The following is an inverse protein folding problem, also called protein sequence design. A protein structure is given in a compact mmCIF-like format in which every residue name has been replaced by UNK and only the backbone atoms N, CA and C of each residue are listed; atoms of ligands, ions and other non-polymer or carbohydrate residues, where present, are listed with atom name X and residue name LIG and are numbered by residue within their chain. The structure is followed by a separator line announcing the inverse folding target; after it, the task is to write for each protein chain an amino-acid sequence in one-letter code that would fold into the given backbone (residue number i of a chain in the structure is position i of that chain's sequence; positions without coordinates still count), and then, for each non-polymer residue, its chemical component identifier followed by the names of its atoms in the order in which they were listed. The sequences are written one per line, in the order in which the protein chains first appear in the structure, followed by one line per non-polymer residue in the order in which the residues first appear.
data_IF_803548863373
#
_entry.id   IF_803548863373
#
_cell.length_a   1.000
_cell.length_b   1.000
_cell.length_c   1.000
_cell.angle_alpha   90.00
_cell.angle_beta   90.00
_cell.angle_gamma   90.00
#
_symmetry.space_group_name_H-M   'P 1'
#
loop_
_entity.id
_entity.type
_entity.pdbx_description
1 polymer ?
#
# COMPACT_ATOMS: atom_id res chain seq x y z
N UNK A 1 -4.63 -1.05 -5.56
CA UNK A 1 -4.99 -0.71 -3.83
C UNK A 1 -4.59 1.09 -4.39
N UNK A 2 -4.23 2.23 -4.79
CA UNK A 2 -4.63 3.25 -5.09
C UNK A 2 -6.16 3.48 -5.95
N UNK A 3 -6.30 2.48 -7.19
CA UNK A 3 -7.33 2.88 -7.91
C UNK A 3 -8.72 2.41 -7.39
N UNK A 4 -8.67 1.74 -6.18
CA UNK A 4 -9.49 1.76 -5.38
C UNK A 4 -10.31 -0.39 -5.82
N UNK A 5 -9.52 -0.75 -6.32
CA UNK A 5 -9.75 -2.67 -6.71
C UNK A 5 -9.90 -3.04 -5.22
N UNK A 6 -11.49 -3.76 -5.99
CA UNK A 6 -12.07 -4.30 -4.09
C UNK A 6 -12.84 -3.44 -3.07
N UNK A 7 -13.44 -1.91 -3.66
CA UNK A 7 -13.67 -1.32 -2.78
C UNK A 7 -15.18 -1.53 -3.55
N UNK A 8 -16.26 -1.88 -3.18
CA UNK A 8 -18.02 -2.36 -2.96
C UNK A 8 -18.05 -0.65 -3.35
N UNK A 9 -17.94 0.04 -2.42
CA UNK A 9 -18.15 1.49 -3.03
C UNK A 9 -18.13 2.10 -4.74
N UNK A 10 -17.09 1.69 -5.20
CA UNK A 10 -16.68 2.28 -6.35
C UNK A 10 -15.85 3.09 -6.26
N UNK A 11 -15.33 4.12 -4.99
CA UNK A 11 -15.18 5.80 -5.02
C UNK A 11 -14.01 5.54 -4.76
N UNK A 12 -12.91 4.90 -5.18
CA UNK A 12 -11.40 4.49 -5.13
C UNK A 12 -10.47 4.24 -4.03
N UNK A 13 -11.20 3.55 -3.18
CA UNK A 13 -10.35 2.77 -2.35
C UNK A 13 -10.11 3.66 -0.97
N UNK A 14 -9.08 3.62 -0.34
CA UNK A 14 -8.66 4.50 0.84
C UNK A 14 -8.34 6.20 0.52
N UNK A 15 -8.36 6.41 -0.60
CA UNK A 15 -8.51 7.82 -0.82
C UNK A 15 -9.69 8.64 -0.67
N UNK A 16 -11.01 8.21 -0.58
CA UNK A 16 -12.06 9.31 -0.20
C UNK A 16 -12.23 9.06 1.41
N UNK A 17 -11.93 7.68 1.58
CA UNK A 17 -12.00 7.36 2.89
C UNK A 17 -10.86 8.63 4.08
N UNK A 18 -9.36 8.75 3.26
CA UNK A 18 -9.18 9.52 4.25
C UNK A 18 -9.15 10.89 3.73
N UNK A 19 -9.83 10.95 2.35
CA UNK A 19 -10.21 12.50 2.62
C UNK A 19 -11.44 13.25 3.55
N UNK A 20 -12.03 12.63 3.76
CA UNK A 20 -13.61 12.50 4.97
C UNK A 20 -12.48 12.66 5.93
N UNK A 21 -11.85 11.21 6.52
CA UNK A 21 -11.24 11.71 7.94
C UNK A 21 -10.15 13.10 8.31
N UNK A 22 -9.10 13.51 7.08
CA UNK A 22 -8.81 14.56 6.86
C UNK A 22 -9.57 16.24 7.43
N UNK A 23 -10.62 15.89 6.69
CA UNK A 23 -11.65 16.81 6.57
C UNK A 23 -12.34 16.88 7.97
N UNK A 24 -12.43 15.86 9.11
CA UNK A 24 -13.20 15.80 9.72
C UNK A 24 -12.05 15.83 11.57
N UNK A 25 -10.57 15.31 11.22
CA UNK A 25 -9.72 15.47 12.29
C UNK A 25 -9.15 16.62 12.39
N UNK A 26 -8.76 17.67 11.32
CA UNK A 26 -8.11 19.24 11.08
C UNK A 26 -9.07 20.36 10.57
N UNK A 27 -10.59 20.33 10.20
CA UNK A 27 -10.62 21.02 10.31
C UNK A 27 -10.77 21.66 8.33
N UNK A 28 -9.59 21.07 7.49
CA UNK A 28 -9.32 21.23 6.24
C UNK A 28 -10.11 20.75 5.43
N UNK A 29 -10.22 21.71 4.22
CA UNK A 29 -11.03 21.58 3.14
C UNK A 29 -10.35 20.61 2.01
N UNK A 30 -10.80 19.30 1.98
CA UNK A 30 -9.44 18.40 1.08
C UNK A 30 -10.17 18.38 0.18
N UNK A 31 -9.36 18.77 -1.76
CA UNK A 31 -9.76 18.39 -2.71
C UNK A 31 -8.66 17.24 -3.01
N UNK A 32 -9.08 15.86 -3.29
CA UNK A 32 -8.27 14.70 -3.94
C UNK A 32 -8.46 14.63 -5.28
N UNK A 33 -6.85 13.68 -5.69
CA UNK A 33 -7.21 13.28 -7.12
C UNK A 33 -6.47 12.26 -6.75
N UNK A 34 -6.92 11.10 -7.20
CA UNK A 34 -6.73 9.60 -7.46
C UNK A 34 -5.97 9.32 -8.78
N UNK A 35 -4.53 9.05 -9.17
CA UNK A 35 -4.58 8.83 -10.39
C UNK A 35 -3.83 7.04 -9.95
N UNK A 36 -4.03 6.38 -9.54
CA UNK A 36 -4.09 4.78 -8.93
C UNK A 36 -4.17 4.44 -10.17
N UNK A 37 -3.06 3.29 -10.96
CA UNK A 37 -3.67 2.37 -11.41
C UNK A 37 -3.41 1.02 -11.35
N UNK A 38 -4.20 -0.31 -11.22
CA UNK A 38 -4.14 -1.27 -10.47
C UNK A 38 -2.92 -2.26 -11.92
N UNK A 39 -2.05 -3.10 -11.06
CA UNK A 39 -1.03 -3.40 -11.90
C UNK A 39 0.21 -2.73 -12.23
N UNK A 40 0.30 -1.29 -11.79
CA UNK A 40 1.34 -0.43 -12.04
C UNK A 40 2.84 -0.73 -10.89
N UNK A 41 3.94 -0.95 -11.82
CA UNK A 41 5.02 -0.82 -11.05
C UNK A 41 5.75 0.27 -10.95
N UNK A 42 6.31 0.44 -10.06
CA UNK A 42 7.31 1.77 -10.36
C UNK A 42 7.84 2.10 -11.30
N UNK A 43 8.39 1.45 -11.85
CA UNK A 43 9.07 2.07 -13.58
C UNK A 43 7.85 2.73 -14.08
N UNK A 44 6.58 1.75 -14.13
CA UNK A 44 5.53 2.53 -14.78
C UNK A 44 4.87 3.86 -14.16
N UNK A 45 5.05 3.42 -12.68
CA UNK A 45 4.39 5.43 -12.05
C UNK A 45 5.91 6.31 -12.67
N UNK A 46 6.89 6.28 -12.00
CA UNK A 46 7.69 7.24 -12.54
C UNK A 46 7.31 7.48 -13.79
N UNK A 47 7.07 6.85 -15.00
CA UNK A 47 7.42 6.92 -16.53
C UNK A 47 6.12 7.45 -16.69
N UNK A 48 4.84 7.63 -16.11
CA UNK A 48 3.57 8.07 -16.02
C UNK A 48 3.52 9.48 -15.52
N UNK A 49 4.57 9.97 -14.37
CA UNK A 49 4.65 10.87 -13.53
C UNK A 49 5.20 11.65 -14.86
N UNK A 50 6.27 11.27 -15.53
CA UNK A 50 7.15 12.33 -15.98
C UNK A 50 6.58 12.64 -17.59
N UNK A 51 5.39 12.02 -17.86
CA UNK A 51 4.51 11.99 -19.57
C UNK A 51 2.91 12.97 -19.10
N UNK A 52 2.75 12.97 -17.77
CA UNK A 52 1.38 13.11 -17.83
C UNK A 52 1.30 14.59 -17.11
N UNK A 53 0.87 15.52 -17.85
CA UNK A 53 0.94 17.07 -17.38
C UNK A 53 0.21 17.61 -16.66
N UNK A 54 -1.00 16.29 -16.22
CA UNK A 54 -2.15 16.87 -15.22
C UNK A 54 -1.73 16.38 -14.02
N UNK A 55 -0.79 15.01 -13.83
CA UNK A 55 -0.41 14.66 -12.84
C UNK A 55 0.70 16.14 -12.12
N UNK A 56 1.85 16.52 -13.12
CA UNK A 56 2.83 17.36 -12.72
C UNK A 56 2.06 18.63 -12.60
N UNK A 57 1.06 19.29 -12.66
CA UNK A 57 0.19 20.10 -12.05
C UNK A 57 0.10 20.32 -11.16
N UNK A 58 -1.18 19.08 -10.99
CA UNK A 58 -1.41 18.76 -9.52
C UNK A 58 -0.57 18.52 -8.17
N UNK A 59 0.53 18.11 -8.45
CA UNK A 59 2.28 17.67 -7.35
C UNK A 59 2.41 19.31 -7.44
N UNK A 60 2.48 20.15 -7.98
CA UNK A 60 3.06 21.29 -7.79
C UNK A 60 2.03 22.41 -7.07
N UNK A 61 1.03 21.73 -7.00
CA UNK A 61 0.08 22.52 -5.82
C UNK A 61 -0.49 21.05 -4.64
N UNK A 62 -0.23 20.08 -4.68
CA UNK A 62 -0.68 19.25 -3.76
C UNK A 62 0.03 19.64 -2.70
N UNK A 63 -0.80 19.52 -1.37
CA UNK A 63 -0.15 19.39 0.13
C UNK A 63 0.36 18.98 0.56
N UNK A 64 -0.66 17.58 -0.01
CA UNK A 64 0.11 16.13 0.76
C UNK A 64 0.07 15.24 -0.22
N UNK A 65 0.96 14.31 -0.44
CA UNK A 65 0.98 13.02 -1.34
C UNK A 65 0.98 11.88 -0.94
N UNK A 66 0.03 10.58 -1.31
CA UNK A 66 0.45 9.53 -0.42
C UNK A 66 0.60 8.68 -1.48
N UNK A 67 1.29 7.71 -1.29
CA UNK A 67 1.91 6.80 -2.76
C UNK A 67 2.17 5.49 -2.53
N UNK A 68 1.10 4.48 -3.26
CA UNK A 68 1.42 2.77 -2.93
C UNK A 68 2.25 2.48 -4.12
N UNK A 69 3.52 2.07 -3.78
CA UNK A 69 4.42 1.12 -5.12
C UNK A 69 5.36 0.09 -4.42
N UNK A 70 5.44 -0.57 -5.20
CA UNK A 70 6.35 -2.14 -4.76
C UNK A 70 5.45 -3.42 -4.47
N UNK A 71 4.51 -3.38 -4.50
CA UNK A 71 3.97 -4.42 -4.60
C UNK A 71 3.61 -5.64 -6.09
N UNK A 72 3.71 -4.59 -6.66
CA UNK A 72 3.42 -5.01 -8.14
C UNK A 72 5.26 -4.81 -8.91
N UNK A 73 5.94 -4.47 -8.21
CA UNK A 73 7.32 -5.03 -8.78
C UNK A 73 7.50 -6.23 -7.43
N UNK A 74 7.21 -6.70 -6.63
CA UNK A 74 7.53 -7.71 -5.82
C UNK A 74 6.92 -8.96 -7.08
N UNK A 75 5.29 -8.51 -7.19
CA UNK A 75 4.80 -9.73 -7.98
C UNK A 75 5.71 -10.18 -9.37
N UNK A 76 6.19 -9.30 -9.93
CA UNK A 76 6.77 -9.42 -10.93
C UNK A 76 8.21 -10.17 -10.77
N UNK A 77 8.60 -9.82 -9.62
CA UNK A 77 9.88 -10.82 -9.43
C UNK A 77 9.31 -12.22 -8.97
N UNK A 78 8.44 -12.30 -8.83
CA UNK A 78 7.63 -13.89 -7.99
C UNK A 78 7.33 -14.41 -9.54
N UNK A 79 6.73 -14.03 -10.55
CA UNK A 79 6.40 -14.47 -11.62
C UNK A 79 7.66 -14.90 -12.82
N UNK A 80 8.77 -14.40 -12.78
CA UNK A 80 9.64 -14.11 -13.16
C UNK A 80 11.16 -15.39 -12.59
N UNK A 81 10.48 -15.70 -11.36
CA UNK A 81 10.80 -16.60 -10.51
C UNK A 81 10.24 -18.12 -9.57
N UNK A 82 9.43 -18.19 -10.54
CA UNK A 82 8.36 -19.10 -9.41
C UNK A 82 8.94 -20.18 -8.93
N UNK A 83 9.86 -20.98 -10.05
CA UNK A 83 10.40 -22.27 -10.15
C UNK A 83 11.42 -22.09 -9.22
N UNK A 84 12.03 -21.15 -8.89
CA UNK A 84 13.54 -20.82 -7.41
C UNK A 84 13.15 -19.86 -6.89
N UNK A 85 12.14 -19.69 -6.29
CA UNK A 85 11.43 -18.61 -5.49
C UNK A 85 12.59 -18.51 -4.32
N UNK A 86 13.23 -17.51 -4.12
CA UNK A 86 14.07 -17.23 -2.80
C UNK A 86 14.04 -15.74 -1.81
N UNK A 87 14.49 -15.71 -1.17
CA UNK A 87 15.21 -14.20 -0.67
C UNK A 87 15.92 -13.47 -1.55
N UNK A 88 16.80 -14.23 -1.52
CA UNK A 88 18.13 -13.60 -2.28
C UNK A 88 17.52 -12.99 -3.76
N UNK A 89 16.38 -13.77 -4.45
CA UNK A 89 16.08 -13.46 -6.08
C UNK A 89 15.61 -11.93 -5.81
N UNK A 90 15.04 -11.13 -4.35
CA UNK A 90 14.88 -10.12 -4.04
C UNK A 90 15.85 -8.83 -4.17
N UNK A 91 17.07 -9.44 -4.02
CA UNK A 91 17.95 -8.01 -3.34
C UNK A 91 18.26 -7.16 -4.65
N UNK A 92 18.67 -7.65 -6.10
CA UNK A 92 19.02 -6.53 -7.16
C UNK A 92 17.51 -6.24 -7.59
N UNK A 93 16.53 -6.32 -7.27
CA UNK A 93 15.58 -6.09 -7.49
C UNK A 93 14.56 -4.79 -6.56
N UNK A 94 14.82 -4.84 -5.62
CA UNK A 94 14.64 -4.22 -4.49
C UNK A 94 15.87 -2.82 -4.52
N UNK A 95 17.10 -2.92 -4.90
CA UNK A 95 17.88 -2.27 -5.02
C UNK A 95 17.50 -1.58 -6.28
N UNK A 96 17.19 -1.66 -7.60
CA UNK A 96 16.34 -1.09 -8.69
C UNK A 96 14.97 -0.59 -7.73
N UNK A 97 14.26 -0.87 -7.39
CA UNK A 97 13.60 -0.29 -6.84
C UNK A 97 13.45 0.93 -5.72
N UNK A 98 14.78 0.62 -5.07
CA UNK A 98 15.07 1.98 -4.09
C UNK A 98 15.53 3.09 -5.06
N UNK A 99 15.77 2.56 -6.04
CA UNK A 99 16.38 3.95 -7.37
C UNK A 99 15.35 4.97 -7.41
N UNK A 100 14.14 3.75 -8.27
CA UNK A 100 12.92 4.17 -8.89
C UNK A 100 12.59 5.06 -8.04
N UNK A 101 12.22 4.39 -6.57
CA UNK A 101 11.37 5.01 -5.83
C UNK A 101 12.06 6.61 -5.51
N UNK A 102 13.56 6.26 -5.04
CA UNK A 102 14.15 8.31 -5.36
C UNK A 102 14.00 8.87 -5.96
N UNK A 103 14.28 8.39 -7.45
CA UNK A 103 13.44 9.25 -8.58
C UNK A 103 11.98 9.92 -8.92
N UNK A 104 11.02 9.05 -7.95
CA UNK A 104 9.68 9.23 -7.85
C UNK A 104 9.39 10.24 -7.01
N UNK A 105 10.20 10.39 -5.85
CA UNK A 105 10.19 11.71 -4.45
C UNK A 105 10.60 12.70 -5.37
N UNK A 106 11.74 12.92 -6.00
CA UNK A 106 12.45 14.02 -6.60
C UNK A 106 11.62 14.03 -7.47
N UNK A 107 10.98 13.60 -8.68
CA UNK A 107 10.14 14.17 -9.33
C UNK A 107 8.60 14.65 -8.83
N UNK A 108 8.14 14.57 -8.13
CA UNK A 108 7.18 14.56 -7.16
C UNK A 108 7.36 16.01 -6.46
N UNK A 109 8.60 16.11 -6.30
CA UNK A 109 8.86 17.57 -5.48
C UNK A 109 9.77 18.56 -6.65
N UNK A 110 9.57 18.33 -7.77
CA UNK A 110 10.24 19.34 -8.55
C UNK A 110 9.88 20.50 -8.67
N UNK A 111 8.93 20.97 -8.56
CA UNK A 111 8.13 22.10 -8.05
C UNK A 111 7.22 22.35 -6.94
N UNK A 112 7.84 21.72 -6.06
CA UNK A 112 6.92 21.65 -5.44
C UNK A 112 8.22 21.13 -3.86
N UNK A 113 8.78 21.59 -3.17
CA UNK A 113 10.66 20.93 -2.67
C UNK A 113 10.12 20.81 -1.58
N UNK A 114 9.36 20.92 -0.54
CA UNK A 114 8.78 20.44 0.71
C UNK A 114 7.36 19.68 1.03
N UNK A 115 6.89 19.24 -0.34
CA UNK A 115 5.93 18.36 -0.51
C UNK A 115 6.11 17.51 0.23
N UNK A 116 4.83 17.38 1.75
CA UNK A 116 4.85 16.18 2.20
C UNK A 116 4.33 14.58 2.17
N UNK A 117 5.45 13.32 2.16
CA UNK A 117 4.93 12.37 0.66
C UNK A 117 5.02 11.06 2.01
N UNK A 118 3.88 10.80 2.30
CA UNK A 118 3.41 9.20 2.47
C UNK A 118 3.27 8.14 1.76
N UNK A 119 4.33 7.40 1.68
CA UNK A 119 4.94 6.17 1.48
C UNK A 119 3.98 4.71 2.21
N UNK A 120 2.81 4.07 1.67
CA UNK A 120 2.52 3.17 1.87
C UNK A 120 3.27 1.63 1.73
N UNK A 121 3.80 1.14 3.13
CA UNK A 121 4.05 -0.38 2.50
C UNK A 121 3.65 -0.90 1.83
N UNK A 122 3.83 -2.39 1.65
CA UNK A 122 3.02 -3.67 0.94
C UNK A 122 2.83 -4.78 2.08
N UNK A 123 1.56 -5.30 2.07
CA UNK A 123 1.44 -6.47 2.71
C UNK A 123 1.81 -7.75 2.13
N UNK A 124 1.95 -8.83 3.21
CA UNK A 124 1.49 -9.94 2.24
C UNK A 124 0.50 -11.06 2.25
N UNK A 125 -0.46 -10.55 1.25
CA UNK A 125 -1.66 -11.34 0.37
C UNK A 125 -1.56 -12.96 1.35
N UNK A 126 -0.79 -13.07 0.75
CA UNK A 126 -0.28 -14.83 0.85
C UNK A 126 -0.84 -15.57 2.61
N UNK A 127 -0.77 -14.60 3.35
CA UNK A 127 -0.02 -15.39 4.77
C UNK A 127 -1.13 -16.24 5.21
N UNK A 128 -2.65 -16.16 5.21
CA UNK A 128 -3.62 -16.74 5.49
C UNK A 128 -3.78 -17.86 4.38
N UNK A 129 -3.57 -17.78 3.57
CA UNK A 129 -4.26 -19.02 2.34
C UNK A 129 -2.58 -19.81 2.19
N UNK A 130 -1.54 -19.37 2.28
CA UNK A 130 -0.65 -20.21 1.96
C UNK A 130 0.68 -20.32 3.28
N UNK A 131 0.31 -20.53 4.39
CA UNK A 131 1.45 -20.65 5.87
C UNK A 131 2.42 -21.15 5.40
N UNK A 132 2.97 -22.11 4.80
CA UNK A 132 3.77 -22.51 4.28
C UNK A 132 4.83 -21.89 3.33
N UNK A 133 4.24 -20.85 2.48
CA UNK A 133 5.09 -19.82 2.33
C UNK A 133 6.09 -18.79 2.98
N UNK A 134 6.51 -19.09 3.93
CA UNK A 134 6.95 -18.33 5.41
C UNK A 134 8.52 -17.32 4.79
N UNK A 135 9.19 -17.65 3.52
CA UNK A 135 9.87 -16.67 2.64
C UNK A 135 8.96 -15.44 2.55
N UNK A 136 7.85 -15.70 2.04
CA UNK A 136 6.87 -14.51 1.47
C UNK A 136 7.01 -13.38 3.01
N UNK A 137 7.03 -13.80 4.02
CA UNK A 137 6.58 -12.80 5.01
C UNK A 137 8.34 -11.90 4.99
N UNK A 138 9.38 -12.59 4.96
CA UNK A 138 10.88 -11.97 4.67
C UNK A 138 11.11 -11.02 3.50
N UNK A 139 10.65 -11.81 2.37
CA UNK A 139 10.00 -11.27 1.29
C UNK A 139 9.78 -9.91 1.26
N UNK A 140 8.66 -9.82 2.37
CA UNK A 140 7.65 -8.50 2.45
C UNK A 140 8.14 -7.48 3.27
N UNK A 141 8.82 -8.06 4.61
CA UNK A 141 9.47 -7.38 5.37
C UNK A 141 10.76 -6.50 4.61
N UNK A 142 11.91 -7.08 4.52
CA UNK A 142 12.49 -6.68 3.43
C UNK A 142 12.46 -5.47 2.68
N UNK A 143 11.42 -6.08 1.49
CA UNK A 143 11.09 -4.91 0.89
C UNK A 143 10.24 -3.28 1.43
N UNK A 144 9.94 -3.52 2.61
CA UNK A 144 9.05 -2.32 3.08
C UNK A 144 10.47 -1.85 3.69
N UNK A 145 11.07 -2.62 5.17
CA UNK A 145 12.33 -1.93 5.02
C UNK A 145 13.66 -1.12 4.34
N UNK A 146 13.64 -1.52 2.59
CA UNK A 146 13.71 -0.93 1.59
C UNK A 146 13.33 0.09 1.40
N UNK A 147 11.88 0.37 0.97
CA UNK A 147 11.35 1.31 1.38
C UNK A 147 11.43 2.53 2.35
N UNK A 148 11.65 2.42 3.72
CA UNK A 148 11.44 2.81 4.94
C UNK A 148 12.83 3.55 4.64
N UNK A 149 14.40 2.77 4.68
CA UNK A 149 15.55 3.35 4.17
C UNK A 149 15.53 4.73 2.88
N UNK A 150 14.75 4.24 1.97
CA UNK A 150 14.77 5.61 0.88
C UNK A 150 13.71 6.87 1.39
N UNK A 151 12.64 6.16 2.56
CA UNK A 151 12.36 7.33 3.32
C UNK A 151 12.91 8.06 3.90
N UNK A 152 13.67 7.89 4.69
CA UNK A 152 14.79 8.00 5.69
C UNK A 152 15.59 9.15 4.94
N UNK A 153 15.90 9.08 3.57
CA UNK A 153 17.09 10.17 3.11
C UNK A 153 16.47 11.53 2.81
N UNK A 154 14.99 11.55 2.85
CA UNK A 154 14.47 12.96 2.48
C UNK A 154 13.36 13.30 3.50
N UNK A 155 13.52 14.93 3.80
CA UNK A 155 12.95 15.37 4.64
C UNK A 155 11.40 15.22 4.07
N UNK A 156 10.47 15.17 5.56
CA UNK A 156 9.08 15.06 4.77
C UNK A 156 8.49 13.94 3.63
N UNK A 157 9.55 12.69 3.88
CA UNK A 157 9.00 11.26 3.27
C UNK A 157 8.84 10.31 4.44
N UNK A 158 7.54 10.04 4.78
CA UNK A 158 7.10 9.39 5.81
C UNK A 158 6.70 7.83 5.38
N UNK A 159 7.38 6.68 5.76
CA UNK A 159 7.13 5.44 5.69
C UNK A 159 5.66 5.34 6.94
N UNK A 160 4.70 4.10 5.81
CA UNK A 160 3.66 4.19 6.71
C UNK A 160 3.25 2.52 6.80
N UNK A 161 3.40 1.90 7.58
CA UNK A 161 3.50 0.41 7.80
C UNK A 161 1.94 -0.14 7.95
N UNK A 162 2.00 -0.90 6.81
CA UNK A 162 0.74 -1.32 6.84
C UNK A 162 0.41 -3.26 6.78
N UNK A 163 1.44 -4.08 6.90
CA UNK A 163 1.61 -5.14 6.57
C UNK A 163 1.09 -5.79 7.84
N UNK A 164 1.68 -5.38 9.08
CA UNK A 164 0.59 -6.02 10.33
C UNK A 164 -0.64 -5.34 10.75
N UNK A 165 -0.78 -5.03 9.68
CA UNK A 165 -2.52 -4.56 10.24
C UNK A 165 -3.03 -5.61 8.98
N UNK A 166 -2.65 -5.90 7.98
CA UNK A 166 -3.36 -6.57 7.28
C UNK A 166 -2.99 -8.21 6.61
N UNK A 167 -2.00 -8.74 6.99
CA UNK A 167 -1.47 -10.06 6.53
C UNK A 167 -2.63 -11.18 7.23
N UNK A 168 -2.76 -10.90 8.72
CA UNK A 168 -3.93 -11.85 9.40
C UNK A 168 -4.96 -11.39 9.68
N UNK A 169 -5.74 -10.15 8.36
CA UNK A 169 -7.38 -9.92 8.84
C UNK A 169 -7.39 -8.91 10.12
N UNK A 170 -8.27 -8.82 10.43
CA UNK A 170 -9.32 -7.85 11.59
C UNK A 170 -8.32 -8.78 12.74
N UNK A 171 -7.73 -7.76 13.52
CA UNK A 171 -7.40 -8.14 15.15
C UNK A 171 -6.82 -9.60 15.07
N UNK A 172 -5.97 -10.10 13.98
CA UNK A 172 -5.17 -10.98 13.78
C UNK A 172 -6.10 -12.15 14.03
N UNK A 173 -7.04 -12.68 13.70
CA UNK A 173 -8.06 -13.49 13.71
C UNK A 173 -8.63 -14.36 12.43
N UNK A 174 -8.53 -13.63 11.55
CA UNK A 174 -8.60 -13.91 10.08
C UNK A 174 -10.19 -14.67 10.53
N UNK A 175 -10.61 -14.36 9.26
CA UNK A 175 -12.25 -14.63 9.31
C UNK A 175 -12.59 -16.38 9.73
N UNK A 176 -12.73 -16.65 10.69
CA UNK A 176 -13.21 -18.22 10.85
C UNK A 176 -14.64 -18.17 10.67
N UNK A 177 -15.33 -19.01 9.83
CA UNK A 177 -16.38 -19.02 9.35
C UNK A 177 -17.27 -19.92 10.51
N UNK A 178 -17.74 -18.93 11.02
CA UNK A 178 -18.83 -19.48 12.30
C UNK A 178 -19.72 -20.30 11.68
N UNK A 179 -19.61 -21.79 11.31
CA UNK A 179 -20.62 -22.78 11.11
C UNK A 179 -21.11 -23.28 12.23
N UNK A 180 -21.89 -22.45 13.01
CA UNK A 180 -22.71 -23.42 13.99
C UNK A 180 -24.04 -23.78 12.89
N UNK A 181 -23.93 -24.74 11.87
CA UNK A 181 -24.55 -25.72 11.33
C UNK A 181 -24.33 -27.47 11.33
N UNK A 182 -24.66 -28.06 12.06
CA UNK A 182 -24.32 -29.65 12.05
C UNK A 182 -24.69 -30.06 10.78
N UNK A 183 -24.11 -30.28 9.69
CA UNK A 183 -24.08 -31.44 8.57
C UNK A 183 -23.10 -32.29 7.80
N UNK A 184 -22.64 -33.19 8.17
CA UNK A 184 -21.96 -33.37 7.21
C UNK A 184 -21.36 -33.51 6.15
N UNK A 185 -20.30 -33.65 5.17
CA UNK A 185 -19.29 -34.01 4.82
C UNK A 185 -18.36 -33.60 4.02
N UNK A 186 -17.23 -33.67 3.88
CA UNK A 186 -15.94 -34.07 2.95
C UNK A 186 -15.01 -33.13 2.94
N UNK A 187 -13.97 -32.79 3.50
CA UNK A 187 -12.60 -32.61 2.51
C UNK A 187 -12.78 -31.03 2.25
N UNK A 188 -12.53 -30.04 2.47
CA UNK A 188 -11.85 -29.08 1.91
C UNK A 188 -11.23 -28.51 3.31
N UNK A 189 -10.26 -28.59 2.96
CA UNK A 189 -9.15 -27.30 3.97
C UNK A 189 -9.23 -25.75 3.63
N UNK A 190 -10.80 -25.49 4.88
CA UNK A 190 -10.82 -24.12 4.55
C UNK A 190 -9.83 -23.41 5.60
N UNK A 191 -8.78 -22.78 4.14
CA UNK A 191 -7.63 -21.71 4.58
C UNK A 191 -9.01 -20.71 5.76
N UNK A 192 -7.99 -20.26 6.79
CA UNK A 192 -8.93 -18.96 7.19
C UNK A 192 -8.54 -17.55 6.47
N UNK A 193 -9.85 -17.08 5.92
CA UNK A 193 -9.99 -16.35 5.01
C UNK A 193 -9.64 -14.64 5.62
N UNK A 194 -8.69 -14.37 4.87
CA UNK A 194 -8.61 -12.85 5.77
C UNK A 194 -9.85 -11.64 5.16
N UNK A 195 -10.36 -11.53 6.48
CA UNK A 195 -11.50 -10.84 6.55
C UNK A 195 -11.24 -8.67 6.01
N UNK A 196 -9.85 -8.10 6.22
CA UNK A 196 -9.92 -7.40 5.54
C UNK A 196 -8.99 -6.85 3.79
N UNK A 197 -9.14 -8.29 3.28
CA UNK A 197 -8.90 -8.60 2.04
C UNK A 197 -10.10 -8.37 0.89
N UNK A 198 -10.38 -8.48 -0.11
CA UNK A 198 -11.22 -8.57 -1.44
C UNK A 198 -11.79 -10.00 -1.20
N UNK A 199 -13.20 -10.62 -1.34
CA UNK A 199 -13.25 -11.97 -1.80
C UNK A 199 -12.74 -12.63 -2.96
N UNK A 200 -13.35 -12.20 -3.84
CA UNK A 200 -13.19 -12.30 -5.65
C UNK A 200 -11.37 -12.86 -5.48
N UNK A 201 -10.24 -11.92 -5.19
CA UNK A 201 -8.86 -12.19 -5.22
C UNK A 201 -8.32 -12.37 -4.00
N UNK A 202 -8.64 -12.37 -2.89
CA UNK A 202 -7.70 -12.82 -1.64
C UNK A 202 -6.68 -11.85 -2.02
N UNK A 203 -6.67 -10.72 -2.51
CA UNK A 203 -5.73 -9.96 -3.01
C UNK A 203 -5.52 -8.51 -2.46
N UNK A 204 -6.49 -7.76 -2.77
CA UNK A 204 -6.79 -6.60 -2.22
C UNK A 204 -7.39 -5.96 -1.35
N UNK A 205 -7.62 -5.10 -0.19
CA UNK A 205 -8.33 -4.59 0.39
C UNK A 205 -9.57 -4.73 0.00
N UNK A 206 -10.61 -5.22 0.83
CA UNK A 206 -12.01 -4.57 0.99
C UNK A 206 -12.32 -3.36 1.62
N UNK A 207 -13.52 -2.80 1.75
CA UNK A 207 -13.53 -1.74 2.39
C UNK A 207 -13.62 -1.56 3.95
N UNK A 208 -13.23 -2.43 4.42
CA UNK A 208 -12.47 -2.80 5.86
C UNK A 208 -10.97 -2.30 5.45
N UNK A 209 -9.99 -3.48 4.89
CA UNK A 209 -8.98 -3.28 4.44
C UNK A 209 -8.66 -1.59 4.03
N UNK A 210 -9.40 -1.09 3.51
CA UNK A 210 -8.92 0.36 2.89
C UNK A 210 -9.61 1.33 4.10
N UNK A 211 -10.32 1.03 4.81
CA UNK A 211 -10.34 1.94 6.21
C UNK A 211 -9.12 1.92 7.37
N UNK A 212 -8.59 0.82 7.10
CA UNK A 212 -7.47 0.56 7.97
C UNK A 212 -6.37 1.20 7.64
N UNK A 213 -6.07 0.64 5.66
CA UNK A 213 -5.21 1.58 5.30
C UNK A 213 -5.93 3.45 5.54
N UNK A 214 -6.39 3.98 5.67
CA UNK A 214 -6.90 5.20 5.56
C UNK A 214 -6.77 5.55 7.28
N UNK A 215 -6.37 4.80 8.38
CA UNK A 215 -6.09 4.96 9.35
C UNK A 215 -4.75 4.67 9.69
N UNK A 216 -4.15 4.19 9.48
CA UNK A 216 -2.84 4.37 9.46
C UNK A 216 -2.07 5.56 8.84
N UNK A 217 -2.43 5.84 7.51
CA UNK A 217 -2.35 7.38 7.12
C UNK A 217 -2.28 8.46 7.56
N UNK A 218 -3.53 8.42 8.61
CA UNK A 218 -4.27 9.38 8.87
C UNK A 218 -3.24 9.63 10.60
N UNK A 219 -3.14 8.44 10.96
CA UNK A 219 -2.08 8.31 12.23
C UNK A 219 -0.76 8.91 12.08
N UNK A 220 -0.29 8.41 10.67
CA UNK A 220 0.98 8.99 10.60
C UNK A 220 1.49 10.33 10.09
N UNK A 221 0.03 11.03 9.45
CA UNK A 221 -0.09 12.57 9.84
C UNK A 221 -0.04 13.26 10.65
N UNK A 222 -0.79 12.73 11.31
CA UNK A 222 -0.81 13.37 13.28
C UNK A 222 0.33 13.68 13.68
N UNK A 223 1.19 12.28 13.53
CA UNK A 223 2.45 12.08 14.39
C UNK A 223 3.27 13.23 13.64
N UNK A 224 3.09 13.13 12.19
CA UNK A 224 4.40 14.48 11.55
C UNK A 224 3.73 15.56 10.88
N UNK A 225 2.43 16.02 10.69
CA UNK A 225 1.96 17.21 10.14
C UNK A 225 3.13 18.64 10.81
N UNK A 226 3.07 18.82 12.06
CA UNK A 226 4.02 20.04 12.84
C UNK A 226 5.12 20.14 12.15
N UNK A 227 6.12 18.97 11.41
CA UNK A 227 7.35 19.14 11.16
C UNK A 227 7.06 20.00 9.60
N UNK A 228 6.21 19.58 9.15
CA UNK A 228 5.70 20.86 7.28
C UNK A 228 4.56 21.58 7.60
N UNK A 229 3.79 21.85 8.19
CA UNK A 229 2.44 22.58 8.29
C UNK A 229 2.90 23.67 8.69
N UNK A 230 3.94 24.50 9.33
CA UNK A 230 3.88 25.40 10.26
C UNK A 230 3.36 25.60 10.89
N UNK A 231 2.60 25.18 11.83
CA UNK A 231 1.90 25.09 13.28
C UNK A 231 2.79 24.74 14.48
#
# INVERSE_FOLDING_TARGET
LTQGVGDSSNQGGFVPVLSQALESDFDWQVTSRNYGIAGNTSNQILKRMQEKKDIQRDLKKAKVMTLTVGGNDVIHVIKDNITNLNVDTFTKPAQAYQKRLGQIIELARKDNKTLPIYIVGIYNPFYLNFPEMTEMQTIVDNWNQSTEEVCKKYDNVYFVPVNDLLYKGIDGKGGVTSSDDTSQSSNSSQGSLNDALFEDDHFHPNNTGYQIMSDAILKRINQTKKEWSGE
#
